data_IF_787446419606
#
_entry.id   IF_787446419606
#
_cell.length_a   1.000
_cell.length_b   1.000
_cell.length_c   1.000
_cell.angle_alpha   90.00
_cell.angle_beta   90.00
_cell.angle_gamma   90.00
#
_symmetry.space_group_name_H-M   'P 1'
#
loop_
_entity.id
_entity.type
_entity.pdbx_description
1 polymer ?
#
# COMPACT_ATOMS: atom_id res chain seq x y z
N UNK A 1 -12.05 0.34 -20.01
CA UNK A 1 -11.45 0.87 -19.81
C UNK A 1 -10.19 -0.17 -19.01
N UNK A 2 -9.32 -0.91 -19.76
CA UNK A 2 -8.42 -1.95 -19.52
C UNK A 2 -7.57 -1.09 -17.95
N UNK A 3 -7.32 -0.68 -17.27
CA UNK A 3 -6.56 0.14 -16.16
C UNK A 3 -5.05 -0.19 -16.37
N UNK A 4 -4.21 -0.13 -16.73
CA UNK A 4 -2.83 -1.11 -16.77
C UNK A 4 -2.58 -1.05 -15.40
N UNK A 5 -2.58 -1.83 -14.82
CA UNK A 5 -2.19 -1.71 -12.94
C UNK A 5 -0.98 -1.14 -12.96
N UNK A 6 0.33 -1.08 -13.93
CA UNK A 6 1.18 -0.32 -13.94
C UNK A 6 1.09 1.11 -13.96
N UNK A 7 -0.38 1.56 -14.40
CA UNK A 7 -0.93 3.43 -14.41
C UNK A 7 -1.37 3.43 -13.09
N UNK A 8 -1.56 3.11 -12.48
CA UNK A 8 -2.54 3.05 -11.11
C UNK A 8 -1.98 4.23 -10.22
N UNK A 9 -2.45 5.20 -10.05
CA UNK A 9 -1.74 5.75 -8.85
C UNK A 9 -1.71 5.45 -7.57
N UNK A 10 -0.56 5.85 -7.12
CA UNK A 10 -0.09 5.34 -5.74
C UNK A 10 -0.85 4.94 -4.56
N UNK A 11 -2.00 6.41 -4.53
CA UNK A 11 -2.91 6.28 -3.54
C UNK A 11 -3.84 5.43 -3.84
N UNK A 12 -4.30 4.19 -5.18
CA UNK A 12 -5.27 4.07 -5.23
C UNK A 12 -4.39 2.22 -5.24
N UNK A 13 -3.55 2.08 -5.37
CA UNK A 13 -2.93 1.27 -5.24
C UNK A 13 -3.02 0.68 -3.77
N UNK A 14 -2.50 1.86 -2.93
CA UNK A 14 -2.59 1.64 -1.58
C UNK A 14 -4.10 1.82 -1.06
N UNK A 15 -4.97 2.08 -1.46
CA UNK A 15 -6.44 1.66 -1.49
C UNK A 15 -7.05 0.40 -1.50
N UNK A 16 -6.92 -0.08 -2.44
CA UNK A 16 -6.92 -1.69 -3.34
C UNK A 16 -6.10 -2.63 -1.94
N UNK A 17 -5.30 -2.12 -1.35
CA UNK A 17 -4.10 -3.23 -0.41
C UNK A 17 -4.91 -3.19 0.80
N UNK A 18 -5.73 -2.05 1.47
CA UNK A 18 -6.71 -2.25 2.80
C UNK A 18 -6.99 -3.55 3.07
N UNK A 19 -6.79 -3.85 4.14
CA UNK A 19 -7.28 -5.55 4.44
C UNK A 19 -6.61 -6.40 4.66
N UNK A 20 -5.74 -6.17 3.22
CA UNK A 20 -4.51 -7.13 2.66
C UNK A 20 -3.31 -6.79 3.76
N UNK A 21 -3.02 -8.07 3.91
CA UNK A 21 -1.56 -8.60 4.58
C UNK A 21 -0.48 -8.05 4.36
N UNK A 22 0.05 -6.74 4.21
CA UNK A 22 1.30 -6.08 3.49
C UNK A 22 2.33 -6.04 4.49
N UNK A 23 3.60 -5.91 3.60
CA UNK A 23 5.30 -5.41 4.42
C UNK A 23 5.71 -4.28 4.22
N UNK A 24 5.60 -3.59 5.22
CA UNK A 24 6.59 -1.63 5.11
C UNK A 24 7.98 -1.88 5.68
N UNK A 25 8.72 -1.73 4.33
CA UNK A 25 9.83 -1.29 4.84
C UNK A 25 10.26 0.18 5.17
N UNK A 26 10.55 0.87 6.19
CA UNK A 26 10.92 2.14 7.07
C UNK A 26 12.11 1.88 6.32
N UNK A 27 12.58 3.40 6.46
CA UNK A 27 14.27 3.85 6.75
C UNK A 27 14.42 3.62 8.18
N UNK A 28 15.86 2.95 8.02
CA UNK A 28 16.33 2.85 9.35
C UNK A 28 16.19 1.28 9.40
N UNK A 29 16.22 0.44 8.35
CA UNK A 29 16.19 -1.25 8.33
C UNK A 29 15.00 -1.67 9.36
N UNK A 30 13.65 -0.82 8.96
CA UNK A 30 12.97 -1.66 10.42
C UNK A 30 11.27 -2.07 9.14
N UNK A 31 11.10 -2.94 9.19
CA UNK A 31 10.15 -3.76 8.98
C UNK A 31 8.87 -4.42 9.36
N UNK A 32 7.88 -3.98 8.70
CA UNK A 32 6.90 -4.43 9.55
C UNK A 32 5.85 -5.15 8.65
N UNK A 33 5.75 -6.45 8.95
CA UNK A 33 4.34 -7.46 8.23
C UNK A 33 3.12 -7.13 9.28
N UNK A 34 1.94 -6.93 8.90
CA UNK A 34 0.67 -6.89 9.31
C UNK A 34 -0.61 -6.19 8.15
N UNK A 35 -1.71 -6.19 8.45
CA UNK A 35 -3.22 -6.11 7.69
C UNK A 35 -3.32 -4.27 7.93
N UNK A 36 -3.00 -3.99 6.22
CA UNK A 36 -3.43 -2.54 6.27
C UNK A 36 -4.69 -2.24 6.69
N UNK A 37 -4.75 -1.50 7.80
CA UNK A 37 -6.11 -1.30 7.98
C UNK A 37 -6.81 -0.15 7.87
N UNK A 38 -5.74 1.35 7.54
CA UNK A 38 -6.18 2.18 6.86
C UNK A 38 -4.97 3.22 6.38
N UNK A 39 -4.94 4.10 5.31
CA UNK A 39 -3.74 4.94 4.97
C UNK A 39 -4.42 6.41 5.68
N UNK A 40 -3.20 7.36 5.78
CA UNK A 40 -3.88 8.85 6.06
C UNK A 40 -3.09 9.64 5.13
N UNK A 41 -3.47 10.81 5.22
CA UNK A 41 -3.15 12.00 3.67
C UNK A 41 -2.24 12.63 4.14
N UNK A 42 -0.94 12.24 5.38
CA UNK A 42 0.14 12.83 6.00
C UNK A 42 1.23 11.77 5.59
#
# INVERSE_FOLDING_TARGET
>A
ATTNPSQLLPLELVDKCIGSRIHIVMKSDKEIVGTLLGFDDF
#
